data_IF_516378990870
#
_entry.id   IF_516378990870
#
_cell.length_a   1.000
_cell.length_b   1.000
_cell.length_c   1.000
_cell.angle_alpha   90.00
_cell.angle_beta   90.00
_cell.angle_gamma   90.00
#
_symmetry.space_group_name_H-M   'P 1'
#
loop_
_entity.id
_entity.type
_entity.pdbx_description
1 polymer ?
#
# COMPACT_ATOMS: atom_id res chain seq x y z
N UNK A 1 -41.03 72.51 -41.18
CA UNK A 1 -39.86 71.51 -40.88
C UNK A 1 -40.22 70.21 -40.80
N UNK A 2 -39.83 69.04 -41.55
CA UNK A 2 -40.09 67.61 -41.70
C UNK A 2 -39.01 67.09 -40.83
N UNK A 3 -39.54 66.27 -39.84
CA UNK A 3 -38.41 65.37 -38.87
C UNK A 3 -38.56 63.86 -40.17
N UNK A 4 -37.30 63.37 -40.73
CA UNK A 4 -36.94 62.34 -41.49
C UNK A 4 -37.14 61.31 -40.29
N UNK A 5 -37.39 60.31 -40.88
CA UNK A 5 -37.59 59.07 -40.42
C UNK A 5 -36.50 58.18 -40.54
N UNK A 6 -35.51 57.95 -39.69
CA UNK A 6 -34.33 56.52 -40.15
C UNK A 6 -34.37 55.15 -39.32
N UNK A 7 -35.08 54.58 -40.21
CA UNK A 7 -35.48 53.22 -39.82
C UNK A 7 -33.55 52.47 -40.28
N UNK A 8 -33.39 52.04 -39.20
CA UNK A 8 -31.85 51.16 -39.01
C UNK A 8 -32.21 49.11 -38.96
N UNK A 9 -31.90 49.16 -39.97
CA UNK A 9 -32.30 47.52 -40.13
C UNK A 9 -30.93 47.17 -39.57
N UNK A 10 -31.11 46.34 -38.40
CA UNK A 10 -29.40 45.76 -38.04
C UNK A 10 -29.71 44.35 -38.85
N UNK A 11 -28.57 44.08 -39.73
CA UNK A 11 -28.86 42.27 -39.62
C UNK A 11 -27.78 41.37 -38.88
N UNK A 12 -28.78 40.81 -38.08
CA UNK A 12 -28.23 39.89 -36.99
C UNK A 12 -27.11 38.74 -37.91
N UNK A 13 -26.26 38.84 -38.24
CA UNK A 13 -25.51 37.65 -39.10
C UNK A 13 -25.47 36.15 -37.20
N UNK A 14 -25.90 35.58 -37.69
CA UNK A 14 -26.27 34.35 -37.32
C UNK A 14 -24.66 33.27 -37.40
N UNK A 15 -23.85 33.65 -36.58
CA UNK A 15 -22.34 32.82 -36.70
C UNK A 15 -23.01 31.19 -36.07
N UNK A 16 -23.17 30.76 -36.97
CA UNK A 16 -23.18 29.10 -36.95
C UNK A 16 -22.01 28.31 -36.17
N UNK A 17 -22.13 28.55 -34.53
CA UNK A 17 -21.22 27.52 -34.06
C UNK A 17 -20.99 26.34 -34.58
N UNK A 18 -20.65 25.55 -35.83
CA UNK A 18 -20.39 24.38 -35.69
C UNK A 18 -19.92 23.44 -34.80
N UNK A 19 -20.12 22.36 -33.72
CA UNK A 19 -19.16 22.21 -33.17
C UNK A 19 -17.86 21.01 -33.99
N UNK A 20 -16.65 21.47 -33.88
CA UNK A 20 -15.19 20.67 -34.61
C UNK A 20 -15.22 19.60 -33.81
N UNK A 21 -15.87 18.50 -34.16
CA UNK A 21 -15.91 17.23 -33.42
C UNK A 21 -14.65 16.70 -33.97
N UNK A 22 -13.38 17.26 -33.73
CA UNK A 22 -12.16 16.62 -33.92
C UNK A 22 -12.16 15.10 -33.12
N UNK A 23 -12.82 14.54 -34.25
CA UNK A 23 -12.68 13.06 -34.22
C UNK A 23 -10.71 12.46 -33.67
N UNK A 24 -10.14 12.62 -33.36
CA UNK A 24 -8.78 12.11 -32.99
C UNK A 24 -8.86 10.24 -33.53
N UNK A 25 -7.92 10.33 -34.29
CA UNK A 25 -7.64 9.54 -34.84
C UNK A 25 -7.52 8.15 -33.83
N UNK A 26 -8.35 6.88 -33.53
CA UNK A 26 -8.02 6.22 -32.53
C UNK A 26 -6.90 5.81 -33.11
N UNK A 27 -5.77 5.91 -32.92
CA UNK A 27 -4.69 5.05 -33.19
C UNK A 27 -4.47 3.86 -32.20
N UNK A 28 -5.17 2.66 -32.61
CA UNK A 28 -4.73 1.60 -31.54
C UNK A 28 -3.86 0.98 -33.10
N UNK A 29 -2.65 0.47 -32.02
CA UNK A 29 -2.02 -0.85 -32.52
C UNK A 29 -1.83 -2.12 -31.98
N UNK A 30 -2.16 -2.88 -32.90
CA UNK A 30 -1.76 -4.20 -32.75
C UNK A 30 -0.60 -5.02 -33.09
N UNK A 31 -0.54 -5.83 -32.08
CA UNK A 31 0.68 -6.86 -32.15
C UNK A 31 1.22 -7.92 -31.52
N UNK A 32 1.49 -9.40 -32.25
CA UNK A 32 0.90 -10.54 -31.52
C UNK A 32 0.09 -10.58 -30.55
N UNK A 33 -1.04 -10.06 -31.05
CA UNK A 33 -2.67 -10.47 -30.19
C UNK A 33 -2.68 -9.74 -29.44
N UNK A 34 -1.64 -8.44 -29.03
CA UNK A 34 -2.18 -7.36 -28.02
C UNK A 34 -2.52 -6.03 -28.55
N UNK A 35 -3.53 -5.60 -28.31
CA UNK A 35 -4.00 -4.22 -28.96
C UNK A 35 -4.01 -3.14 -27.76
N UNK A 36 -3.25 -1.75 -28.28
CA UNK A 36 -2.94 -0.87 -27.44
C UNK A 36 -3.28 0.64 -27.27
N UNK A 37 -3.32 1.90 -27.19
CA UNK A 37 -3.77 3.29 -27.79
C UNK A 37 -2.34 3.82 -27.72
N UNK A 38 -2.38 5.27 -27.94
CA UNK A 38 -1.22 6.05 -27.71
C UNK A 38 -1.03 6.07 -25.90
N UNK A 39 -1.77 5.54 -25.17
CA UNK A 39 -2.11 5.97 -24.17
C UNK A 39 -0.68 5.88 -22.80
N UNK A 40 -0.60 6.30 -22.14
CA UNK A 40 0.48 5.50 -21.09
C UNK A 40 0.03 4.26 -20.87
N UNK A 41 1.12 3.04 -20.66
CA UNK A 41 0.71 2.08 -20.31
C UNK A 41 1.18 1.72 -18.57
N UNK A 42 0.72 1.16 -17.81
CA UNK A 42 1.32 0.63 -16.47
C UNK A 42 2.88 0.32 -16.08
N UNK A 43 3.03 -0.76 -17.56
CA UNK A 43 4.85 -1.53 -17.62
C UNK A 43 5.27 -0.06 -18.16
N UNK A 44 4.78 1.28 -18.32
CA UNK A 44 6.13 2.11 -19.31
C UNK A 44 5.99 3.40 -17.93
N UNK A 45 5.22 3.09 -16.81
CA UNK A 45 5.51 4.32 -15.88
C UNK A 45 6.84 3.55 -14.87
N UNK A 46 7.21 4.32 -14.27
CA UNK A 46 8.50 4.71 -13.14
C UNK A 46 8.11 4.51 -11.64
N UNK A 47 8.40 4.33 -10.87
CA UNK A 47 7.97 4.79 -9.08
C UNK A 47 9.35 4.31 -8.58
N UNK A 48 9.43 5.51 -7.76
CA UNK A 48 9.99 5.35 -6.67
C UNK A 48 9.09 4.95 -5.08
N UNK A 49 9.41 3.62 -4.87
CA UNK A 49 9.27 3.10 -3.58
C UNK A 49 9.97 3.62 -2.36
N UNK A 50 9.39 2.77 -1.30
CA UNK A 50 10.21 2.65 -0.31
C UNK A 50 10.76 1.18 0.36
N UNK A 51 11.39 0.82 0.96
CA UNK A 51 11.71 -0.65 1.45
C UNK A 51 11.75 -0.42 2.84
N UNK A 52 10.30 -1.72 3.16
CA UNK A 52 10.06 -1.86 4.54
C UNK A 52 9.13 -0.73 4.78
N UNK A 53 7.82 -0.27 4.19
CA UNK A 53 7.83 1.06 4.38
C UNK A 53 6.78 1.55 5.22
N UNK A 54 6.24 0.24 6.18
CA UNK A 54 6.07 0.71 7.49
C UNK A 54 6.70 0.78 8.72
N UNK A 55 7.97 0.72 8.21
CA UNK A 55 8.95 0.41 9.25
C UNK A 55 9.26 1.23 10.31
N UNK A 56 9.48 1.37 11.83
CA UNK A 56 9.61 2.13 12.72
C UNK A 56 11.33 1.45 13.30
N UNK A 57 11.56 2.78 14.18
CA UNK A 57 12.52 2.20 14.77
C UNK A 57 12.42 1.23 16.01
N UNK A 58 13.47 0.45 16.95
CA UNK A 58 13.28 0.63 18.14
C UNK A 58 13.13 1.98 19.02
N UNK A 59 13.01 2.02 20.51
CA UNK A 59 12.57 3.63 21.30
C UNK A 59 14.30 2.49 21.84
N UNK A 60 14.68 3.90 22.35
CA UNK A 60 15.79 3.48 23.32
C UNK A 60 16.24 2.96 23.95
N UNK A 61 15.02 2.18 24.92
CA UNK A 61 14.74 1.98 26.25
C UNK A 61 15.10 -0.22 25.31
N UNK A 62 14.99 -0.38 24.76
CA UNK A 62 14.58 -1.79 23.76
C UNK A 62 16.29 -2.01 22.64
N UNK A 63 16.79 -0.80 22.50
CA UNK A 63 18.60 -1.08 21.58
C UNK A 63 19.13 -1.69 22.31
N UNK A 64 19.55 -1.33 23.76
CA UNK A 64 20.41 -2.19 24.29
C UNK A 64 19.94 -3.91 24.12
N UNK A 65 19.01 -4.45 24.56
CA UNK A 65 18.37 -5.49 24.47
C UNK A 65 18.40 -6.26 22.76
N UNK A 66 18.26 -5.56 22.05
CA UNK A 66 18.39 -5.42 20.54
C UNK A 66 19.02 -5.93 20.14
N UNK A 67 20.56 -5.45 20.24
CA UNK A 67 22.01 -5.39 20.02
C UNK A 67 22.06 -7.13 20.65
N UNK A 68 21.39 -7.38 21.51
CA UNK A 68 21.82 -9.12 22.17
C UNK A 68 21.54 -9.88 21.43
N UNK A 69 20.26 -9.62 20.71
CA UNK A 69 19.51 -10.95 19.88
C UNK A 69 19.35 -10.54 18.61
N UNK A 70 19.81 -9.59 17.83
CA UNK A 70 20.41 -9.22 16.58
C UNK A 70 21.33 -8.47 15.87
N UNK A 71 22.14 -9.04 14.69
CA UNK A 71 23.61 -8.64 14.45
C UNK A 71 22.73 -6.99 13.61
N UNK A 72 23.96 -6.21 13.63
CA UNK A 72 23.76 -4.96 12.93
C UNK A 72 22.74 -4.21 13.27
N UNK A 73 22.80 -4.06 14.36
CA UNK A 73 21.08 -3.20 14.82
C UNK A 73 21.17 -1.89 14.59
N UNK A 74 22.19 -1.55 13.74
CA UNK A 74 22.46 0.19 13.41
C UNK A 74 21.53 0.23 11.69
N UNK A 75 21.69 -0.85 10.72
CA UNK A 75 20.71 -0.97 9.91
C UNK A 75 18.97 -0.90 10.22
N UNK A 76 18.63 -1.42 11.54
CA UNK A 76 17.28 -1.30 12.06
C UNK A 76 16.84 0.26 12.76
N UNK A 77 17.80 0.90 13.11
CA UNK A 77 17.44 1.96 13.52
C UNK A 77 17.54 3.29 12.92
N UNK A 78 16.53 3.69 11.53
CA UNK A 78 15.75 4.29 10.74
C UNK A 78 13.91 4.32 10.93
N UNK A 79 13.57 5.25 10.22
CA UNK A 79 12.49 5.15 10.29
C UNK A 79 10.88 6.07 9.07
N UNK A 80 10.28 5.19 8.55
CA UNK A 80 9.75 5.63 8.04
C UNK A 80 8.27 6.50 8.33
N UNK A 81 7.41 7.82 7.85
CA UNK A 81 6.04 8.35 8.12
C UNK A 81 5.27 6.72 7.81
N UNK A 82 4.19 7.91 8.21
CA UNK A 82 2.87 6.69 7.78
C UNK A 82 2.84 6.77 6.80
N UNK A 83 1.91 5.77 6.01
CA UNK A 83 1.81 4.82 4.47
C UNK A 83 1.36 6.39 3.58
N UNK A 84 0.72 7.08 4.48
CA UNK A 84 -0.43 7.76 3.39
C UNK A 84 0.33 9.29 3.36
N UNK A 85 1.19 9.82 4.30
CA UNK A 85 2.70 10.89 4.34
C UNK A 85 3.45 10.31 3.39
N UNK A 86 4.08 9.35 3.21
CA UNK A 86 4.42 8.84 2.45
C UNK A 86 4.08 9.27 0.83
N UNK A 87 3.03 8.26 0.63
CA UNK A 87 2.57 8.76 -0.48
C UNK A 87 2.42 10.20 -1.25
N UNK A 88 1.64 11.07 -0.24
CA UNK A 88 1.34 12.50 -0.13
C UNK A 88 2.30 13.59 -0.35
N UNK A 89 3.44 13.20 0.30
CA UNK A 89 4.55 14.36 0.75
C UNK A 89 5.96 13.98 0.52
N UNK A 90 5.33 12.48 -0.28
CA UNK A 90 7.24 12.13 -0.44
C UNK A 90 7.38 11.41 -1.99
N UNK A 91 5.79 11.41 -2.81
CA UNK A 91 5.43 10.49 -3.72
C UNK A 91 5.77 9.52 -4.08
N UNK A 92 5.91 8.75 -3.16
CA UNK A 92 5.54 7.00 -2.55
C UNK A 92 4.77 6.54 -3.35
N UNK A 93 5.13 5.67 -5.31
CA UNK A 93 4.29 5.11 -5.61
C UNK A 93 4.61 3.66 -5.44
N UNK A 94 5.20 2.70 -4.68
CA UNK A 94 5.50 1.56 -4.64
C UNK A 94 5.88 1.49 -2.89
N UNK A 95 4.92 0.69 -2.29
CA UNK A 95 5.09 0.40 -0.83
C UNK A 95 5.51 -1.20 -1.09
N UNK A 96 6.11 -1.62 0.02
CA UNK A 96 6.32 -2.75 0.66
C UNK A 96 6.02 -3.36 2.55
N UNK A 97 5.32 -4.28 2.37
CA UNK A 97 4.85 -4.92 3.95
C UNK A 97 5.54 -5.95 3.57
N UNK A 98 6.30 -6.19 5.00
CA UNK A 98 6.52 -7.92 6.03
C UNK A 98 5.16 -8.54 6.37
N UNK A 99 4.72 -9.23 6.06
CA UNK A 99 3.69 -10.05 6.16
C UNK A 99 4.17 -11.62 7.21
N UNK A 100 3.18 -11.62 8.39
CA UNK A 100 2.79 -12.48 9.01
C UNK A 100 1.90 -13.19 9.57
N UNK A 101 1.88 -14.57 9.29
CA UNK A 101 0.28 -15.06 9.38
C UNK A 101 0.23 -15.14 10.84
N UNK A 102 -1.52 -14.93 11.28
CA UNK A 102 -2.11 -15.45 12.96
C UNK A 102 -3.55 -15.72 12.64
N UNK A 103 -4.00 -16.46 12.55
CA UNK A 103 -4.96 -17.29 11.89
C UNK A 103 -5.79 -16.78 13.29
N UNK A 104 -4.99 -17.36 14.69
CA UNK A 104 -5.87 -17.38 15.92
C UNK A 104 -5.76 -15.85 16.55
N UNK A 105 -5.16 -15.22 16.14
CA UNK A 105 -4.92 -13.68 16.97
C UNK A 105 -3.88 -14.13 18.20
N UNK A 106 -3.11 -13.24 18.31
CA UNK A 106 -2.25 -12.82 19.43
C UNK A 106 -1.42 -13.79 19.79
N UNK A 107 -0.57 -14.25 18.41
CA UNK A 107 0.88 -14.94 18.07
C UNK A 107 1.83 -14.06 18.65
N UNK A 108 1.87 -12.94 18.19
CA UNK A 108 2.76 -11.43 17.65
C UNK A 108 2.95 -10.80 18.80
N UNK A 109 1.31 -10.88 19.60
CA UNK A 109 0.88 -9.84 20.53
C UNK A 109 2.01 -9.55 21.59
N UNK A 110 2.81 -10.52 22.21
CA UNK A 110 3.86 -10.30 22.87
C UNK A 110 4.98 -10.18 22.45
N UNK A 111 6.05 -9.21 22.86
CA UNK A 111 7.22 -9.55 21.92
C UNK A 111 8.58 -9.64 22.71
N UNK A 112 9.25 -10.74 22.30
CA UNK A 112 10.42 -11.47 23.08
C UNK A 112 11.46 -10.13 23.88
N UNK A 113 11.68 -8.92 23.32
CA UNK A 113 12.61 -8.11 23.10
C UNK A 113 11.96 -7.08 24.67
N UNK A 114 10.78 -7.29 24.66
CA UNK A 114 10.09 -6.38 25.98
C UNK A 114 10.56 -7.32 27.12
N UNK A 115 10.38 -8.37 27.27
CA UNK A 115 10.67 -9.53 28.70
C UNK A 115 12.24 -9.67 28.85
N UNK A 116 13.01 -8.88 27.81
CA UNK A 116 14.55 -9.37 27.76
C UNK A 116 15.07 -8.23 28.35
N UNK A 117 14.22 -7.11 27.93
CA UNK A 117 14.35 -6.06 28.74
C UNK A 117 13.54 -5.34 29.79
N UNK A 118 13.24 -6.19 30.47
CA UNK A 118 12.82 -6.17 31.79
C UNK A 118 11.75 -4.39 31.96
N UNK A 119 11.03 -4.75 30.27
CA UNK A 119 9.90 -3.60 30.19
C UNK A 119 8.79 -4.17 29.94
N UNK A 120 7.47 -3.93 29.81
CA UNK A 120 5.94 -4.20 30.29
C UNK A 120 5.73 -5.11 28.95
N UNK A 121 5.33 -6.50 29.26
CA UNK A 121 4.84 -7.76 28.23
C UNK A 121 3.47 -7.61 27.76
N UNK A 122 2.67 -6.73 28.51
CA UNK A 122 1.40 -6.39 28.10
C UNK A 122 1.19 -6.94 26.43
N UNK A 123 0.10 -7.89 26.09
CA UNK A 123 -0.06 -8.08 25.04
C UNK A 123 -0.66 -6.38 23.97
N UNK A 124 -0.44 -6.54 22.90
CA UNK A 124 -0.74 -5.42 21.97
C UNK A 124 -2.12 -5.69 21.16
N UNK A 125 -3.19 -4.80 21.79
CA UNK A 125 -4.86 -5.13 21.74
C UNK A 125 -4.83 -5.59 20.53
N UNK A 126 -4.68 -4.50 18.87
CA UNK A 126 -4.62 -4.24 17.72
C UNK A 126 -4.32 -6.27 17.36
N UNK A 127 -3.49 -6.68 17.50
CA UNK A 127 -2.10 -7.53 17.08
C UNK A 127 -2.88 -9.39 17.92
N UNK A 128 -3.73 -9.14 18.94
CA UNK A 128 -4.93 -10.29 19.59
C UNK A 128 -5.91 -10.68 18.89
N UNK A 129 -6.23 -9.77 17.54
CA UNK A 129 -7.47 -10.14 16.85
C UNK A 129 -6.93 -10.92 15.69
N UNK A 130 -7.63 -12.05 14.95
CA UNK A 130 -7.07 -12.77 13.94
C UNK A 130 -6.69 -12.45 12.97
N UNK A 131 -5.78 -12.55 11.73
CA UNK A 131 -5.22 -11.82 10.57
C UNK A 131 -3.89 -11.77 10.69
N UNK A 132 -3.73 -11.17 9.55
CA UNK A 132 -1.72 -10.99 9.16
C UNK A 132 -1.17 -9.88 10.07
N UNK A 133 -0.58 -9.97 10.08
CA UNK A 133 0.05 -9.18 10.90
C UNK A 133 1.48 -7.78 10.37
N UNK A 134 1.95 -6.57 10.86
CA UNK A 134 3.01 -6.15 9.93
C UNK A 134 4.21 -6.08 10.69
N UNK A 135 5.24 -6.34 10.37
CA UNK A 135 6.22 -6.50 11.57
C UNK A 135 7.54 -6.64 10.91
N UNK A 136 8.84 -6.67 10.77
CA UNK A 136 9.90 -6.02 10.82
C UNK A 136 10.54 -7.62 10.93
N UNK A 137 11.21 -7.87 11.83
CA UNK A 137 11.07 -8.77 12.86
C UNK A 137 10.77 -9.11 13.80
N UNK A 138 9.91 -10.78 14.06
CA UNK A 138 8.69 -11.05 14.76
C UNK A 138 9.90 -10.89 16.13
N UNK A 139 9.30 -10.46 17.46
CA UNK A 139 9.61 -10.18 18.61
C UNK A 139 11.03 -9.29 19.22
N UNK A 140 12.01 -8.61 17.43
CA UNK A 140 13.32 -7.85 18.04
C UNK A 140 13.10 -6.38 17.29
N UNK A 141 12.13 -6.83 16.27
CA UNK A 141 12.03 -5.51 15.58
C UNK A 141 10.73 -5.26 14.97
N UNK A 142 9.58 -4.70 15.63
CA UNK A 142 8.25 -5.03 15.57
C UNK A 142 7.44 -4.14 15.51
N UNK A 143 8.37 -2.80 15.51
CA UNK A 143 7.34 -1.43 15.74
C UNK A 143 7.26 -1.03 13.99
N UNK A 144 5.88 -0.49 14.10
CA UNK A 144 5.38 -0.35 12.78
C UNK A 144 4.14 0.78 12.46
N UNK A 145 4.22 1.59 11.52
CA UNK A 145 3.26 2.66 11.05
C UNK A 145 2.09 1.85 11.44
N UNK A 146 1.61 0.37 11.04
CA UNK A 146 0.21 -0.02 11.16
C UNK A 146 0.25 -1.39 11.36
N UNK A 147 -0.21 -2.01 12.24
CA UNK A 147 0.04 -3.69 12.85
C UNK A 147 -0.52 -4.46 12.32
N UNK A 148 -1.83 -4.26 12.06
CA UNK A 148 -2.46 -5.41 10.79
C UNK A 148 -2.24 -4.92 9.09
N UNK A 149 -2.70 -5.90 8.57
CA UNK A 149 -2.30 -5.98 7.04
C UNK A 149 -3.92 -4.95 6.69
N UNK A 150 -4.65 -5.58 6.81
CA UNK A 150 -6.10 -4.55 6.69
C UNK A 150 -5.55 -3.39 7.04
N UNK A 151 -4.96 -2.96 8.30
CA UNK A 151 -4.90 -1.85 8.91
C UNK A 151 -4.02 -1.11 7.77
N UNK A 152 -2.86 -1.54 7.63
CA UNK A 152 -2.34 -1.06 6.25
C UNK A 152 -2.84 -0.29 5.38
N UNK A 153 -3.52 -1.61 4.28
CA UNK A 153 -4.25 -1.09 3.60
C UNK A 153 -5.23 -0.14 3.41
N UNK A 154 -5.60 -0.36 4.98
CA UNK A 154 -6.96 1.04 4.70
C UNK A 154 -6.20 2.57 4.99
N UNK A 155 -5.06 2.44 5.27
CA UNK A 155 -4.48 3.80 5.43
C UNK A 155 -4.67 3.89 3.87
N UNK A 156 -3.80 3.13 3.34
CA UNK A 156 -3.44 3.62 1.48
C UNK A 156 -4.72 3.87 0.75
N UNK A 157 -5.57 2.83 1.15
CA UNK A 157 -7.20 3.20 0.50
C UNK A 157 -7.33 4.42 0.47
N UNK A 158 -8.11 4.71 1.61
CA UNK A 158 -7.92 6.10 1.97
C UNK A 158 -7.46 7.44 1.13
N UNK A 159 -6.13 7.29 1.37
CA UNK A 159 -4.89 8.14 0.69
C UNK A 159 -5.39 8.04 -1.09
N UNK A 160 -5.88 6.77 -1.32
CA UNK A 160 -6.41 6.30 -2.78
C UNK A 160 -7.45 7.01 -3.22
N UNK A 161 -8.48 7.25 -2.07
CA UNK A 161 -9.96 7.72 -2.36
C UNK A 161 -9.81 9.13 -2.49
N UNK A 162 -9.00 9.70 -1.93
CA UNK A 162 -8.60 10.81 -2.00
C UNK A 162 -8.00 11.59 -3.40
N UNK A 163 -7.64 10.21 -3.81
CA UNK A 163 -6.99 11.18 -5.29
C UNK A 163 -7.27 9.92 -6.36
N UNK A 164 -8.27 10.87 -6.80
CA UNK A 164 -8.83 9.30 -7.57
C UNK A 164 -8.01 9.30 -9.08
N UNK A 165 -7.33 10.35 -9.24
CA UNK A 165 -6.48 10.37 -10.82
C UNK A 165 -4.79 9.94 -10.46
N UNK A 166 -4.43 9.17 -9.42
CA UNK A 166 -3.18 8.42 -8.95
C UNK A 166 -2.74 7.20 -9.87
N UNK A 167 -1.89 6.98 -10.43
CA UNK A 167 -1.18 6.04 -10.98
C UNK A 167 -0.83 4.83 -9.72
N UNK A 168 -1.17 3.40 -10.99
CA UNK A 168 -1.96 2.36 -10.06
C UNK A 168 -0.53 1.97 -9.06
N UNK A 169 -0.71 1.70 -7.92
CA UNK A 169 0.23 1.60 -6.42
C UNK A 169 0.54 0.17 -6.71
N UNK A 170 1.77 -0.68 -6.91
CA UNK A 170 2.00 -1.69 -6.51
C UNK A 170 2.39 -1.57 -4.75
N UNK A 171 2.01 -2.97 -4.53
CA UNK A 171 2.50 -3.35 -3.10
C UNK A 171 3.44 -4.61 -3.54
N UNK A 172 4.71 -4.60 -3.20
CA UNK A 172 5.73 -5.72 -2.86
C UNK A 172 5.13 -6.32 -1.00
N UNK A 173 4.69 -7.58 -1.51
CA UNK A 173 4.25 -7.91 0.08
C UNK A 173 5.03 -9.44 0.18
N UNK A 174 6.22 -9.17 1.07
CA UNK A 174 7.18 -9.97 2.07
C UNK A 174 6.80 -11.17 2.90
N UNK A 175 6.43 -12.69 2.36
CA UNK A 175 5.85 -13.19 3.21
C UNK A 175 7.13 -13.92 4.34
N UNK A 176 6.86 -13.41 5.59
CA UNK A 176 7.62 -13.63 6.48
C UNK A 176 7.15 -14.39 7.57
N UNK A 177 8.01 -15.56 8.55
CA UNK A 177 7.47 -16.04 9.18
C UNK A 177 8.44 -15.66 10.58
N UNK A 178 8.64 -16.04 12.11
CA UNK A 178 9.26 -15.62 13.04
C UNK A 178 10.55 -16.52 13.00
N UNK A 179 11.59 -16.02 14.21
CA UNK A 179 12.62 -17.01 13.98
C UNK A 179 13.31 -17.74 15.07
N UNK A 180 13.69 -18.88 14.28
CA UNK A 180 13.74 -19.75 14.79
C UNK A 180 14.64 -20.18 16.58
N UNK A 181 15.47 -18.83 16.38
CA UNK A 181 16.42 -18.39 17.23
C UNK A 181 15.59 -17.40 18.35
N UNK A 182 14.77 -17.20 18.21
CA UNK A 182 14.03 -16.13 19.16
C UNK A 182 13.21 -16.88 19.49
N UNK A 183 12.53 -18.11 18.63
CA UNK A 183 10.93 -19.00 19.65
C UNK A 183 12.06 -20.49 20.36
N UNK A 184 13.62 -20.64 20.31
CA UNK A 184 14.12 -21.07 21.08
C UNK A 184 14.35 -20.27 22.55
N UNK A 185 14.00 -18.64 22.24
CA UNK A 185 14.18 -18.03 23.84
C UNK A 185 12.89 -17.69 24.27
N UNK A 186 11.89 -18.27 23.77
CA UNK A 186 10.50 -18.30 24.29
C UNK A 186 9.69 -17.14 23.63
N UNK A 187 10.53 -16.60 22.19
CA UNK A 187 9.56 -16.17 21.21
C UNK A 187 8.39 -16.81 20.45
N UNK A 188 7.45 -15.94 19.54
CA UNK A 188 6.64 -16.68 18.87
C UNK A 188 7.58 -17.57 18.00
N UNK A 189 6.60 -18.77 18.12
CA UNK A 189 7.16 -19.95 17.26
C UNK A 189 6.96 -19.48 15.65
N UNK A 190 7.36 -19.97 14.72
CA UNK A 190 7.42 -19.63 12.76
C UNK A 190 6.45 -20.49 12.59
N UNK A 191 5.17 -19.43 11.90
CA UNK A 191 4.00 -20.01 11.40
C UNK A 191 4.24 -19.98 9.88
N UNK A 192 4.37 -21.19 8.82
CA UNK A 192 4.99 -21.45 7.88
C UNK A 192 3.52 -21.06 6.92
N UNK A 193 3.81 -20.37 5.73
CA UNK A 193 3.07 -19.95 4.79
C UNK A 193 3.07 -21.03 3.70
N UNK A 194 2.58 -22.46 4.06
CA UNK A 194 2.67 -23.73 3.32
C UNK A 194 1.14 -24.58 3.32
N UNK A 195 -0.01 -23.67 3.09
CA UNK A 195 -1.14 -24.16 3.09
C UNK A 195 -2.14 -23.04 2.46
N UNK A 196 -2.47 -23.66 1.23
CA UNK A 196 -3.60 -22.85 0.43
C UNK A 196 -4.80 -21.75 1.54
N UNK A 197 -5.34 -22.56 2.79
CA UNK A 197 -6.13 -21.50 3.61
C UNK A 197 -5.31 -20.44 3.76
N UNK A 198 -4.12 -19.99 4.20
CA UNK A 198 -3.29 -19.06 4.64
C UNK A 198 -3.20 -18.24 3.26
N UNK A 199 -2.95 -18.84 2.08
CA UNK A 199 -2.93 -17.89 0.86
C UNK A 199 -4.33 -17.08 1.08
N UNK A 200 -4.85 -18.36 1.11
CA UNK A 200 -6.82 -17.77 0.67
C UNK A 200 -7.08 -16.60 1.38
N UNK A 201 -6.65 -16.53 3.24
CA UNK A 201 -7.19 -15.99 3.94
C UNK A 201 -6.36 -14.00 3.72
N UNK A 202 -5.24 -14.21 3.05
CA UNK A 202 -3.96 -13.21 2.44
C UNK A 202 -5.33 -12.78 1.15
N UNK A 203 -6.26 -13.41 0.42
CA UNK A 203 -6.62 -12.89 -0.96
C UNK A 203 -7.80 -12.17 0.13
N UNK A 204 -8.75 -13.03 0.58
CA UNK A 204 -9.66 -12.59 2.15
C UNK A 204 -9.49 -11.22 2.46
N UNK A 205 -8.17 -11.03 3.22
CA UNK A 205 -7.91 -9.80 3.39
C UNK A 205 -8.36 -8.51 2.45
N UNK A 206 -7.52 -8.75 1.31
CA UNK A 206 -7.02 -8.14 0.19
C UNK A 206 -8.80 -7.50 -0.37
N UNK A 207 -9.17 -8.29 -0.10
CA UNK A 207 -10.96 -8.22 -0.85
C UNK A 207 -11.60 -7.38 0.13
N UNK A 208 -11.24 -8.06 1.41
CA UNK A 208 -12.26 -7.24 2.27
C UNK A 208 -12.19 -5.40 2.56
N UNK A 209 -10.54 -4.67 2.44
CA UNK A 209 -10.27 -3.61 1.77
C UNK A 209 -10.58 -2.77 0.32
N UNK A 210 -10.21 -3.72 -0.65
CA UNK A 210 -10.73 -3.22 -1.83
C UNK A 210 -11.47 -3.87 -2.65
N UNK A 211 -12.61 -3.34 -3.21
CA UNK A 211 -13.73 -3.88 -3.87
C UNK A 211 -12.99 -4.30 -5.59
N UNK A 212 -13.47 -5.35 -6.18
CA UNK A 212 -12.66 -5.35 -7.65
C UNK A 212 -12.03 -4.75 -8.51
N UNK A 213 -13.03 -3.74 -8.47
CA UNK A 213 -12.95 -2.15 -9.51
C UNK A 213 -11.69 -1.47 -9.05
N UNK A 214 -11.29 -1.45 -7.63
CA UNK A 214 -10.45 -0.88 -7.49
C UNK A 214 -8.82 -1.47 -7.08
N UNK A 215 -9.02 -2.93 -7.97
CA UNK A 215 -7.53 -3.86 -8.07
C UNK A 215 -7.29 -3.99 -9.14
N UNK A 216 -5.60 -4.49 -9.86
CA UNK A 216 -5.41 -5.02 -10.23
C UNK A 216 -4.96 -6.38 -10.35
N UNK A 217 -5.55 -7.18 -10.86
CA UNK A 217 -5.18 -8.84 -10.33
C UNK A 217 -4.11 -9.35 -11.82
N UNK A 218 -3.96 -10.45 -11.37
CA UNK A 218 -3.40 -11.52 -12.67
C UNK A 218 -4.50 -11.46 -13.67
N UNK A 219 -5.39 -11.98 -13.37
CA UNK A 219 -7.06 -12.40 -14.09
C UNK A 219 -7.14 -11.25 -14.66
N UNK A 220 -7.01 -10.15 -14.98
CA UNK A 220 -7.26 -8.99 -15.63
C UNK A 220 -5.73 -8.84 -16.43
N UNK A 221 -4.31 -9.44 -16.80
CA UNK A 221 -3.90 -9.19 -17.29
C UNK A 221 -3.36 -10.31 -17.87
N UNK A 222 -3.60 -11.10 -17.96
CA UNK A 222 -3.59 -12.76 -18.41
C UNK A 222 -4.19 -13.03 -19.53
N UNK A 223 -4.07 -13.66 -20.64
CA UNK A 223 -4.52 -14.05 -22.25
C UNK A 223 -4.23 -15.03 -22.38
#
# INVERSE_FOLDING_TARGET
MAPVTSSLAVAAAALLLLPLTSAAPNDTFTRNGLTWSRELRMNQIQVVGTHNSYHRESPLEERDTQRTILPDTQNYWYSHPALDIQAQYQSIRNFELDIFVDPEGGHYASHLIRELANLSTTPDPELQQPGIKVLHVADADYHTTCKTFVGCLQVVKKWSQAHPDHVPIPFMIEFKTAEEAHAAMGGAAPIPWNNTELLQGLDDEIRSVFAADELVTPDDIRR
#
